data_IF_023229404055
#
_entry.id   IF_023229404055
#
_cell.length_a   1.000
_cell.length_b   1.000
_cell.length_c   1.000
_cell.angle_alpha   90.00
_cell.angle_beta   90.00
_cell.angle_gamma   90.00
#
_symmetry.space_group_name_H-M   'P 1'
#
loop_
_entity.id
_entity.type
_entity.pdbx_description
1 polymer ?
#
# COMPACT_ATOMS: atom_id res chain seq x y z
N UNK A 1 -4.62 17.75 -4.35
CA UNK A 1 -4.73 17.46 -3.51
C UNK A 1 -3.49 16.08 -2.26
N UNK A 2 -3.45 16.22 -1.25
CA UNK A 2 -2.10 15.15 -0.90
C UNK A 2 -3.06 14.00 -0.05
N UNK A 3 -2.79 13.22 -0.15
CA UNK A 3 -3.18 11.39 1.01
C UNK A 3 -2.18 11.34 1.06
N UNK A 4 -2.30 10.89 2.75
CA UNK A 4 -1.21 10.07 3.61
C UNK A 4 -2.41 8.85 4.57
N UNK A 5 -1.60 7.61 4.59
CA UNK A 5 -1.75 6.67 5.85
C UNK A 5 -1.33 7.36 6.77
N UNK A 6 -2.07 7.25 8.15
CA UNK A 6 -1.61 6.99 9.57
C UNK A 6 -1.61 6.53 10.75
N UNK A 7 -0.72 5.44 10.81
CA UNK A 7 -1.24 4.13 11.82
C UNK A 7 -0.58 4.61 12.69
N UNK A 8 -1.77 4.53 14.11
CA UNK A 8 -1.62 4.77 15.31
C UNK A 8 -2.96 4.38 16.28
N UNK A 9 -1.97 3.51 17.32
CA UNK A 9 -3.12 3.06 18.13
C UNK A 9 -3.92 1.52 17.96
N UNK A 10 -3.22 1.22 16.64
CA UNK A 10 -3.96 -0.09 16.67
C UNK A 10 -5.23 0.56 15.55
N UNK A 11 -5.06 1.66 14.85
CA UNK A 11 -5.52 1.94 13.99
C UNK A 11 -5.13 2.67 12.29
N UNK A 12 -5.96 2.75 11.53
CA UNK A 12 -5.64 3.35 10.09
C UNK A 12 -6.30 4.49 9.95
N UNK A 13 -5.77 6.14 10.00
CA UNK A 13 -6.86 6.92 9.60
C UNK A 13 -5.79 7.53 8.24
N UNK A 14 -7.03 7.67 7.10
CA UNK A 14 -6.52 8.49 5.83
C UNK A 14 -6.58 10.24 6.48
N UNK A 15 -5.52 10.48 6.31
CA UNK A 15 -5.63 12.33 6.12
C UNK A 15 -5.68 12.87 4.73
N UNK A 16 -6.24 13.39 4.07
CA UNK A 16 -6.42 13.85 2.72
C UNK A 16 -6.99 15.49 3.09
N UNK A 17 -5.65 16.40 2.29
CA UNK A 17 -5.46 17.63 2.53
C UNK A 17 -6.68 18.62 1.17
N UNK A 18 -7.09 19.47 2.14
CA UNK A 18 -7.82 20.43 0.33
C UNK A 18 -6.85 20.83 -0.53
N UNK A 19 -7.45 20.93 -1.81
CA UNK A 19 -6.34 21.36 -2.83
C UNK A 19 -5.83 22.60 -2.70
N UNK A 20 -4.96 22.93 -3.70
CA UNK A 20 -3.72 23.97 -2.59
C UNK A 20 -3.03 23.95 -1.50
N UNK A 21 -3.50 23.18 -0.77
CA UNK A 21 -2.70 23.21 0.32
C UNK A 21 -1.15 22.76 0.67
N UNK A 22 -0.20 23.12 1.49
CA UNK A 22 0.83 23.08 1.43
C UNK A 22 1.47 21.07 2.28
N UNK A 23 1.07 21.84 3.48
CA UNK A 23 0.82 21.38 4.74
C UNK A 23 -0.74 20.23 5.12
N UNK A 24 -0.26 19.18 6.00
CA UNK A 24 -1.65 18.33 6.42
C UNK A 24 -1.95 18.54 8.02
N UNK A 25 -2.11 20.21 8.36
CA UNK A 25 -2.56 20.58 9.22
C UNK A 25 -3.94 20.94 8.95
N UNK A 26 -5.00 21.24 7.90
CA UNK A 26 -5.72 21.28 7.92
C UNK A 26 -6.41 19.74 6.78
N UNK A 27 -5.52 18.96 7.09
CA UNK A 27 -6.09 17.33 6.31
C UNK A 27 -7.98 17.15 7.48
N UNK A 28 -8.55 16.40 6.68
CA UNK A 28 -9.42 15.98 6.85
C UNK A 28 -8.99 14.40 7.12
N UNK A 29 -9.66 13.76 8.31
CA UNK A 29 -8.62 12.86 9.15
C UNK A 29 -10.10 11.35 9.19
N UNK A 30 -10.07 10.32 8.48
CA UNK A 30 -10.75 9.60 8.09
C UNK A 30 -10.61 8.37 9.21
N UNK A 31 -11.18 7.55 9.88
CA UNK A 31 -10.68 6.45 10.84
C UNK A 31 -11.02 5.15 9.40
N UNK A 32 -10.60 4.36 9.05
CA UNK A 32 -10.52 3.64 7.69
C UNK A 32 -10.48 2.10 8.42
N UNK A 33 -10.25 1.92 9.64
CA UNK A 33 -10.26 0.36 9.99
C UNK A 33 -8.97 0.18 10.76
N UNK A 34 -8.86 -0.91 11.72
CA UNK A 34 -7.77 -1.96 12.63
C UNK A 34 -6.73 -1.62 11.63
N UNK A 35 -5.26 -1.44 12.37
CA UNK A 35 -4.07 -1.55 11.47
C UNK A 35 -3.67 -2.49 10.91
N UNK A 36 -4.52 -3.81 11.44
CA UNK A 36 -4.15 -5.00 10.81
C UNK A 36 -2.71 -5.56 10.83
N UNK A 37 -1.79 -5.71 11.87
CA UNK A 37 -0.41 -5.53 11.48
C UNK A 37 0.46 -4.90 10.97
N UNK A 38 -0.11 -3.72 10.23
CA UNK A 38 0.95 -2.41 10.25
C UNK A 38 1.96 -1.85 11.39
N UNK A 39 2.51 -1.39 11.57
CA UNK A 39 3.65 -1.06 12.06
C UNK A 39 2.93 0.39 12.00
N UNK A 40 2.66 0.86 14.03
CA UNK A 40 2.54 2.87 13.76
C UNK A 40 3.39 3.46 12.86
N UNK A 41 3.06 4.21 12.22
CA UNK A 41 3.57 5.33 11.47
C UNK A 41 2.94 6.97 10.37
N UNK A 42 3.73 7.27 9.78
CA UNK A 42 3.05 7.72 8.77
C UNK A 42 3.31 7.24 7.18
N UNK A 43 2.71 6.85 6.19
CA UNK A 43 2.80 6.59 4.76
C UNK A 43 2.41 6.96 3.97
N UNK A 44 3.18 7.78 3.41
CA UNK A 44 2.89 8.87 2.16
C UNK A 44 2.34 8.52 1.27
N UNK A 45 1.35 8.22 0.69
CA UNK A 45 0.65 7.49 -0.33
C UNK A 45 0.35 8.38 -1.74
N UNK A 46 0.72 9.61 -1.38
CA UNK A 46 0.51 10.85 -2.50
C UNK A 46 2.10 10.65 -3.04
N UNK A 47 3.04 10.33 -2.41
CA UNK A 47 4.35 9.81 -3.20
C UNK A 47 4.57 8.60 -3.60
N UNK A 48 3.82 7.74 -3.63
CA UNK A 48 3.32 6.52 -4.62
C UNK A 48 3.88 6.65 -6.08
N UNK A 49 4.58 5.29 -6.48
CA UNK A 49 5.59 4.94 -7.94
C UNK A 49 3.85 4.63 -8.41
N UNK A 50 3.56 4.46 -9.51
CA UNK A 50 2.50 3.96 -10.51
C UNK A 50 3.32 2.40 -10.48
N UNK A 51 2.26 1.14 -10.41
CA UNK A 51 3.06 0.35 -10.69
C UNK A 51 3.16 -0.37 -11.95
N UNK A 52 4.14 -0.57 -12.42
CA UNK A 52 4.57 -1.46 -13.78
C UNK A 52 4.20 -2.71 -13.71
N UNK A 53 3.26 -3.17 -14.97
CA UNK A 53 3.05 -4.05 -15.14
C UNK A 53 3.72 -5.38 -15.35
N UNK A 54 4.86 -5.26 -16.05
CA UNK A 54 6.41 -5.89 -16.11
C UNK A 54 6.52 -6.47 -15.24
N UNK A 55 6.50 -6.08 -13.90
CA UNK A 55 7.13 -6.29 -12.77
C UNK A 55 6.15 -6.95 -11.69
N UNK A 56 6.87 -7.20 -10.80
CA UNK A 56 6.49 -8.53 -9.89
C UNK A 56 6.71 -7.59 -8.74
N UNK A 57 5.90 -7.51 -7.51
CA UNK A 57 5.98 -6.36 -6.54
C UNK A 57 5.50 -7.28 -5.11
N UNK A 58 6.67 -7.70 -4.20
CA UNK A 58 6.54 -8.24 -3.29
C UNK A 58 6.84 -7.28 -1.54
N UNK A 59 5.86 -7.42 -0.60
CA UNK A 59 5.37 -6.25 0.32
C UNK A 59 4.08 -6.45 0.32
N UNK A 60 4.20 -5.42 2.15
CA UNK A 60 2.69 -5.33 2.72
C UNK A 60 1.53 -4.13 2.16
N UNK A 61 0.48 -4.61 2.55
CA UNK A 61 -0.97 -4.16 1.75
C UNK A 61 -0.86 -3.02 3.11
N UNK A 62 -0.71 -1.90 2.40
CA UNK A 62 -1.21 -0.46 3.45
C UNK A 62 -2.38 -0.42 3.33
N UNK A 63 -3.19 0.15 2.21
CA UNK A 63 -4.29 0.70 2.16
C UNK A 63 -4.99 0.40 0.57
N UNK A 64 -6.09 -0.01 0.29
CA UNK A 64 -7.26 0.29 -0.74
C UNK A 64 -8.38 1.32 -0.46
N UNK A 65 -8.43 2.13 -1.58
CA UNK A 65 -9.51 2.78 -1.44
C UNK A 65 -10.51 2.17 -2.86
N UNK A 66 -11.39 3.39 -3.54
CA UNK A 66 -12.10 2.79 -4.50
C UNK A 66 -11.62 2.86 -5.87
N UNK A 67 -10.29 3.42 -5.91
CA UNK A 67 -9.26 3.65 -7.49
C UNK A 67 -8.16 2.58 -7.11
N UNK A 68 -7.36 2.57 -6.02
CA UNK A 68 -6.32 1.89 -6.07
C UNK A 68 -5.97 1.01 -4.60
N UNK A 69 -4.91 -0.18 -4.87
CA UNK A 69 -3.96 -0.53 -3.45
C UNK A 69 -3.29 -0.16 -3.66
N UNK A 70 -2.48 0.18 -2.68
CA UNK A 70 -1.37 0.51 -2.24
C UNK A 70 -0.74 -0.60 -1.25
N UNK A 71 0.71 -0.80 -1.84
CA UNK A 71 1.36 -1.73 -1.45
C UNK A 71 3.07 -1.32 -1.23
N UNK A 72 3.69 -1.41 0.20
CA UNK A 72 4.92 -1.06 0.65
C UNK A 72 6.05 -2.21 -0.07
N UNK A 73 6.59 -2.11 -0.48
CA UNK A 73 7.82 -2.79 -0.88
C UNK A 73 9.25 -2.25 -0.83
N UNK A 74 10.01 -2.84 0.22
CA UNK A 74 10.76 -2.20 1.07
C UNK A 74 10.45 -0.83 1.26
N UNK A 75 11.68 0.21 0.76
CA UNK A 75 11.50 1.83 1.08
C UNK A 75 10.25 2.49 0.10
N UNK A 76 9.75 2.08 -0.85
CA UNK A 76 8.94 2.78 -1.83
C UNK A 76 7.13 2.07 -1.45
N UNK A 77 6.77 2.77 -1.45
CA UNK A 77 5.06 2.85 -2.08
C UNK A 77 4.64 2.72 -3.66
N UNK A 78 4.03 1.70 -3.48
CA UNK A 78 3.52 1.35 -5.07
C UNK A 78 1.77 1.17 -5.13
N UNK A 79 1.40 2.27 -5.94
CA UNK A 79 -0.12 2.08 -6.46
C UNK A 79 -0.42 1.54 -7.90
N UNK A 80 -1.48 0.32 -7.29
CA UNK A 80 -1.76 -0.42 -8.43
C UNK A 80 -3.18 0.71 -8.79
N UNK A 81 -4.05 -0.25 -9.99
CA UNK A 81 -5.21 0.24 -10.22
C UNK A 81 -6.17 -0.69 -9.64
N UNK A 82 -7.30 0.12 -8.52
CA UNK A 82 -8.27 -1.48 -8.10
C UNK A 82 -8.96 -1.65 -8.96
N UNK A 83 -9.35 -1.23 -10.05
CA UNK A 83 -9.65 -1.80 -11.31
C UNK A 83 -9.17 -3.75 -11.76
N UNK A 84 -8.23 -3.50 -11.82
CA UNK A 84 -7.10 -4.53 -12.18
C UNK A 84 -7.51 -5.83 -11.35
N UNK A 85 -7.65 -5.63 -9.77
CA UNK A 85 -8.16 -6.95 -9.52
C UNK A 85 -9.66 -7.08 -9.05
N UNK A 86 -9.66 -8.73 -9.27
CA UNK A 86 -11.17 -8.99 -8.56
C UNK A 86 -11.33 -8.91 -7.33
N UNK A 87 -10.71 -9.65 -6.24
CA UNK A 87 -10.92 -9.29 -5.17
C UNK A 87 -9.55 -8.27 -4.58
N UNK A 88 -9.63 -7.38 -3.38
CA UNK A 88 -8.95 -6.70 -2.98
C UNK A 88 -7.88 -7.49 -1.64
N UNK A 89 -6.72 -7.45 -2.21
CA UNK A 89 -5.57 -8.21 -1.02
C UNK A 89 -6.55 -7.30 0.00
N UNK A 90 -5.87 -8.43 1.65
CA UNK A 90 -5.93 -8.02 2.52
C UNK A 90 -5.60 -7.11 3.59
N UNK A 91 -5.43 -5.65 3.94
CA UNK A 91 -5.02 -5.02 4.59
C UNK A 91 -4.28 -5.52 5.86
N UNK A 92 -2.73 -5.11 5.56
CA UNK A 92 -1.46 -5.62 6.37
C UNK A 92 -1.15 -7.17 5.93
N UNK A 93 -1.52 -7.76 4.99
CA UNK A 93 -1.36 -8.99 4.29
C UNK A 93 0.42 -8.80 4.16
N UNK A 94 1.12 -9.92 3.16
CA UNK A 94 2.22 -9.75 2.83
C UNK A 94 2.62 -10.54 1.65
N UNK A 95 2.21 -9.78 0.26
CA UNK A 95 1.81 -10.26 -0.32
C UNK A 95 2.81 -10.60 -1.74
N UNK A 96 2.90 -10.97 -2.86
CA UNK A 96 3.21 -10.55 -4.27
C UNK A 96 2.09 -10.69 -5.37
N UNK A 97 2.52 -9.21 -5.65
CA UNK A 97 1.37 -8.84 -6.69
C UNK A 97 2.11 -8.82 -8.17
N UNK A 98 1.94 -9.87 -9.14
CA UNK A 98 2.09 -9.62 -10.69
C UNK A 98 0.92 -9.39 -11.36
N UNK A 99 1.61 -9.01 -13.01
CA UNK A 99 0.11 -8.88 -14.23
C UNK A 99 0.24 -9.97 -15.31
N UNK A 100 -1.22 -10.51 -15.70
CA UNK A 100 -1.08 -11.79 -16.39
C UNK A 100 -1.16 -10.63 -17.88
N UNK A 101 -0.98 -11.54 -19.12
CA UNK A 101 -0.99 -10.57 -20.14
C UNK A 101 -2.50 -10.12 -20.89
N UNK A 102 -3.25 -10.27 -19.87
CA UNK A 102 -4.78 -9.32 -20.06
C UNK A 102 -4.73 -7.96 -18.98
N UNK A 103 -3.01 -7.61 -18.30
CA UNK A 103 -3.37 -6.69 -17.38
C UNK A 103 -3.88 -6.58 -16.12
N UNK A 104 -4.56 -7.43 -15.83
CA UNK A 104 -4.90 -8.21 -14.46
C UNK A 104 -3.93 -8.49 -13.32
N UNK A 105 -4.45 -8.10 -12.24
CA UNK A 105 -3.54 -8.56 -10.79
C UNK A 105 -3.33 -9.64 -10.26
N UNK A 106 -2.50 -10.70 -10.44
CA UNK A 106 -2.21 -11.83 -9.43
C UNK A 106 -1.73 -11.66 -8.24
N UNK A 107 -2.56 -12.22 -7.39
CA UNK A 107 -1.85 -11.63 -5.95
C UNK A 107 -1.51 -13.43 -5.46
N UNK A 108 -0.41 -13.46 -5.05
CA UNK A 108 0.39 -14.66 -4.59
C UNK A 108 0.94 -14.17 -2.71
N UNK A 109 0.67 -15.40 -1.93
CA UNK A 109 1.36 -14.98 -0.53
C UNK A 109 2.93 -15.21 -1.09
N UNK A 110 3.45 -14.20 -0.29
CA UNK A 110 4.89 -13.76 -0.76
C UNK A 110 5.65 -14.78 -0.49
N UNK A 111 6.37 -15.41 -0.83
CA UNK A 111 7.85 -16.07 -0.75
C UNK A 111 8.97 -15.13 -0.20
N UNK A 112 9.07 -15.10 1.09
CA UNK A 112 10.07 -14.55 1.58
C UNK A 112 11.13 -15.12 0.93
N UNK A 113 11.99 -14.56 -0.10
CA UNK A 113 13.44 -14.94 -0.52
C UNK A 113 14.02 -14.60 0.75
N UNK A 114 14.14 -15.61 1.43
CA UNK A 114 14.97 -15.92 2.73
C UNK A 114 16.10 -15.77 2.29
N UNK A 115 16.47 -14.32 2.35
CA UNK A 115 17.97 -14.25 2.33
C UNK A 115 18.90 -15.29 3.07
N UNK A 116 19.64 -16.21 2.00
CA UNK A 116 21.07 -17.24 2.52
C UNK A 116 21.79 -16.38 2.43
N UNK A 117 22.50 -16.07 4.53
CA UNK A 117 23.21 -14.99 4.95
C UNK A 117 23.41 -15.72 6.33
N UNK A 118 23.51 -16.76 6.53
CA UNK A 118 24.64 -17.74 7.86
C UNK A 118 25.72 -17.68 7.05
N UNK A 119 26.53 -17.05 7.34
CA UNK A 119 27.78 -17.45 7.18
C UNK A 119 29.12 -16.61 8.87
N UNK A 120 28.98 -17.19 9.50
CA UNK A 120 29.90 -17.08 10.72
C UNK A 120 29.70 -16.16 11.43
#
# INVERSE_FOLDING_TARGET
MKQRLVVMNGQRVVQTTPPGTVSFEAANNVVVGKANGLKPGVYNLYSSLPADKQQSYSGQILHADKESVFQKTGVNIIKHSRSDFDKVPEIGSVISISYNAQGRAESAAATMQQGRGLKR
#
